data_IF_926155957354
#
_entry.id   IF_926155957354
#
_cell.length_a   1.000
_cell.length_b   1.000
_cell.length_c   1.000
_cell.angle_alpha   90.00
_cell.angle_beta   90.00
_cell.angle_gamma   90.00
#
_symmetry.space_group_name_H-M   'P 1'
#
loop_
_entity.id
_entity.type
_entity.pdbx_description
1 polymer ?
#
# COMPACT_ATOMS: atom_id res chain seq x y z
N UNK A 1 -46.38 -32.67 12.31
CA UNK A 1 -46.77 -31.88 11.00
C UNK A 1 -45.00 -30.92 11.17
N UNK A 2 -43.99 -31.11 10.02
CA UNK A 2 -42.81 -30.25 10.42
C UNK A 2 -43.57 -28.76 9.48
N UNK A 3 -43.05 -27.92 9.84
CA UNK A 3 -42.99 -27.03 9.18
C UNK A 3 -41.69 -26.82 8.45
N UNK A 4 -42.06 -26.77 6.88
CA UNK A 4 -41.15 -26.19 5.97
C UNK A 4 -40.65 -24.79 5.79
N UNK A 5 -39.21 -24.98 6.08
CA UNK A 5 -38.79 -23.56 6.21
C UNK A 5 -38.46 -22.98 5.05
N UNK A 6 -38.99 -22.08 4.44
CA UNK A 6 -38.19 -21.36 2.77
C UNK A 6 -37.41 -20.66 2.78
N UNK A 7 -36.37 -21.59 2.38
CA UNK A 7 -34.81 -20.48 2.13
C UNK A 7 -35.07 -19.36 1.02
N UNK A 8 -34.82 -17.96 1.64
CA UNK A 8 -35.26 -16.98 0.80
C UNK A 8 -33.92 -16.92 -0.06
N UNK A 9 -34.33 -16.61 -1.23
CA UNK A 9 -32.89 -16.87 -2.14
C UNK A 9 -32.51 -15.65 -2.05
N UNK A 10 -30.79 -15.77 -2.14
CA UNK A 10 -29.49 -15.00 -1.89
C UNK A 10 -29.99 -13.63 -3.45
N UNK A 11 -29.33 -12.49 -2.73
CA UNK A 11 -29.67 -11.37 -4.04
C UNK A 11 -28.21 -11.48 -4.78
N UNK A 12 -29.07 -11.94 -5.85
CA UNK A 12 -28.09 -11.81 -7.05
C UNK A 12 -27.43 -10.67 -7.49
N UNK A 13 -26.26 -10.43 -7.50
CA UNK A 13 -25.34 -9.16 -7.50
C UNK A 13 -25.08 -8.87 -9.47
N UNK A 14 -25.90 -7.96 -9.27
CA UNK A 14 -26.11 -7.49 -11.17
C UNK A 14 -24.55 -8.15 -11.63
N UNK A 15 -24.08 -7.96 -13.00
CA UNK A 15 -23.21 -7.92 -13.48
C UNK A 15 -22.84 -6.68 -12.99
N UNK A 16 -21.42 -6.27 -13.25
CA UNK A 16 -20.86 -5.01 -13.32
C UNK A 16 -20.97 -4.76 -14.93
N UNK A 17 -21.12 -3.03 -15.24
CA UNK A 17 -21.44 -2.77 -17.01
C UNK A 17 -20.24 -2.98 -17.13
N UNK A 18 -19.81 -3.48 -18.49
CA UNK A 18 -18.93 -3.67 -18.98
C UNK A 18 -18.07 -2.16 -19.02
N UNK A 19 -16.57 -2.62 -18.92
CA UNK A 19 -15.80 -1.49 -19.08
C UNK A 19 -15.87 -1.00 -20.38
N UNK A 20 -16.27 0.52 -20.23
CA UNK A 20 -15.88 1.68 -21.47
C UNK A 20 -14.66 1.95 -21.89
N UNK A 21 -13.99 1.09 -21.86
CA UNK A 21 -12.36 1.81 -22.44
C UNK A 21 -11.83 0.40 -22.76
N UNK A 22 -10.46 0.89 -23.53
CA UNK A 22 -9.81 -0.59 -24.08
C UNK A 22 -9.06 -1.19 -22.82
N UNK A 23 -8.84 -2.49 -23.07
CA UNK A 23 -8.39 -3.33 -21.96
C UNK A 23 -7.11 -3.10 -22.24
N UNK A 24 -6.21 -2.94 -20.92
CA UNK A 24 -4.75 -2.26 -20.90
C UNK A 24 -3.84 -4.09 -21.46
N UNK A 25 -4.45 -5.12 -21.57
CA UNK A 25 -4.36 -6.11 -22.13
C UNK A 25 -4.62 -6.52 -23.51
N UNK A 26 -3.82 -6.37 -24.30
CA UNK A 26 -4.00 -7.28 -25.73
C UNK A 26 -4.23 -8.99 -25.48
N UNK A 27 -5.49 -9.08 -26.23
CA UNK A 27 -6.42 -10.43 -26.35
C UNK A 27 -5.03 -11.41 -26.16
N UNK A 28 -4.09 -11.29 -27.47
CA UNK A 28 -2.64 -12.18 -27.48
C UNK A 28 -2.26 -11.99 -26.47
N UNK A 29 -1.84 -11.20 -26.00
CA UNK A 29 -0.57 -10.96 -24.48
C UNK A 29 -1.23 -11.97 -23.70
N UNK A 30 -2.64 -11.62 -23.19
CA UNK A 30 -3.22 -12.02 -22.32
C UNK A 30 -3.49 -13.94 -21.77
N UNK A 31 -3.71 -14.24 -23.63
CA UNK A 31 -4.10 -15.67 -23.86
C UNK A 31 -2.60 -16.12 -23.47
N UNK A 32 -1.08 -15.39 -23.85
CA UNK A 32 -0.03 -16.06 -23.56
C UNK A 32 0.20 -16.07 -22.25
N UNK A 33 0.50 -15.04 -21.74
CA UNK A 33 0.32 -15.33 -19.73
C UNK A 33 -0.36 -16.17 -19.16
N UNK A 34 -1.69 -15.72 -19.48
CA UNK A 34 -2.36 -17.17 -19.24
C UNK A 34 -2.37 -18.84 -19.29
N UNK A 35 -1.68 -18.77 -20.08
CA UNK A 35 -1.04 -20.28 -20.26
C UNK A 35 0.07 -20.93 -19.49
N UNK A 36 1.14 -19.72 -18.83
CA UNK A 36 1.36 -20.42 -18.02
C UNK A 36 1.46 -20.45 -16.83
N UNK A 37 -0.30 -20.35 -16.53
CA UNK A 37 -0.86 -21.00 -14.88
C UNK A 37 -1.99 -21.88 -14.85
N UNK A 38 -2.12 -22.72 -14.01
CA UNK A 38 -2.83 -23.79 -13.99
C UNK A 38 -4.19 -22.94 -13.39
N UNK A 39 -5.11 -22.58 -14.17
CA UNK A 39 -6.20 -21.95 -13.38
C UNK A 39 -7.58 -22.76 -13.92
N UNK A 40 -7.39 -24.31 -14.66
CA UNK A 40 -8.34 -24.37 -14.99
C UNK A 40 -9.19 -23.30 -16.43
N UNK A 41 -10.41 -23.93 -16.30
CA UNK A 41 -11.53 -23.05 -16.99
C UNK A 41 -11.66 -21.70 -16.28
N UNK A 42 -11.44 -20.74 -17.61
CA UNK A 42 -11.84 -19.74 -17.10
C UNK A 42 -13.08 -19.53 -17.77
N UNK A 43 -13.66 -18.60 -16.44
CA UNK A 43 -15.02 -18.28 -16.37
C UNK A 43 -15.27 -17.15 -17.03
N UNK A 44 -14.55 -15.87 -16.14
CA UNK A 44 -14.53 -14.95 -16.62
C UNK A 44 -13.64 -13.72 -16.25
N UNK A 45 -13.20 -12.72 -17.25
CA UNK A 45 -11.91 -11.67 -17.29
C UNK A 45 -12.53 -10.34 -17.20
N UNK A 46 -12.11 -9.76 -15.91
CA UNK A 46 -12.46 -8.62 -15.89
C UNK A 46 -11.53 -7.48 -15.39
N UNK A 47 -11.68 -5.86 -15.87
CA UNK A 47 -10.62 -5.03 -15.14
C UNK A 47 -10.64 -4.87 -13.79
N UNK A 48 -9.71 -4.99 -13.26
CA UNK A 48 -9.92 -4.43 -11.84
C UNK A 48 -9.28 -3.06 -11.61
N UNK A 49 -10.49 -2.35 -11.67
CA UNK A 49 -9.88 -0.78 -11.59
C UNK A 49 -9.52 -0.24 -10.31
N UNK A 50 -8.82 -0.92 -9.37
CA UNK A 50 -7.93 -0.29 -8.52
C UNK A 50 -6.48 -0.41 -8.26
N UNK A 51 -6.24 0.89 -7.96
CA UNK A 51 -4.53 1.42 -7.68
C UNK A 51 -4.72 2.20 -9.11
N UNK A 52 -2.57 2.30 -9.29
CA UNK A 52 -3.11 2.46 -10.30
C UNK A 52 -3.04 2.29 -11.93
N UNK A 53 -2.90 3.32 -12.59
CA UNK A 53 -3.38 2.59 -13.95
C UNK A 53 -1.81 2.47 -14.82
N UNK A 54 -0.37 3.03 -14.32
CA UNK A 54 0.57 2.63 -14.54
C UNK A 54 0.88 0.80 -14.29
N UNK A 55 0.01 0.62 -13.64
CA UNK A 55 0.46 -0.99 -12.91
C UNK A 55 -1.39 -1.78 -13.51
N UNK A 56 -1.96 -2.02 -14.73
CA UNK A 56 -2.93 -2.73 -15.19
C UNK A 56 -3.12 -3.96 -13.94
N UNK A 57 -4.51 -4.09 -13.67
CA UNK A 57 -5.03 -5.41 -13.06
C UNK A 57 -6.38 -5.90 -14.23
N UNK A 58 -5.87 -7.35 -13.52
CA UNK A 58 -7.17 -8.16 -13.94
C UNK A 58 -7.75 -8.84 -12.99
N UNK A 59 -9.31 -8.74 -12.62
CA UNK A 59 -10.12 -10.11 -11.85
C UNK A 59 -10.69 -10.92 -12.77
N UNK A 60 -9.71 -12.86 -12.49
CA UNK A 60 -9.92 -13.72 -13.23
C UNK A 60 -10.65 -14.62 -12.22
N UNK A 61 -11.81 -15.02 -12.81
CA UNK A 61 -12.47 -15.94 -12.07
C UNK A 61 -12.40 -17.41 -13.15
N UNK A 62 -11.82 -18.30 -12.73
CA UNK A 62 -11.35 -19.82 -13.21
C UNK A 62 -12.08 -21.12 -12.33
N UNK A 63 -12.17 -21.83 -12.77
CA UNK A 63 -12.43 -23.26 -12.49
C UNK A 63 -11.41 -23.72 -10.82
N UNK A 64 -10.28 -23.08 -10.76
CA UNK A 64 -9.72 -23.20 -9.68
C UNK A 64 -9.63 -21.89 -8.48
N UNK A 65 -10.50 -21.17 -8.84
CA UNK A 65 -10.74 -19.88 -7.98
C UNK A 65 -10.74 -18.63 -8.52
N UNK A 66 -10.48 -17.54 -7.98
CA UNK A 66 -10.28 -16.31 -8.28
C UNK A 66 -8.77 -15.59 -8.19
N UNK A 67 -8.68 -14.91 -9.01
CA UNK A 67 -7.44 -14.43 -9.29
C UNK A 67 -7.09 -12.77 -9.63
N UNK A 68 -5.76 -12.38 -9.19
CA UNK A 68 -5.79 -11.05 -9.62
C UNK A 68 -4.33 -11.00 -10.59
N UNK A 69 -4.48 -11.28 -11.93
CA UNK A 69 -3.36 -10.86 -12.35
C UNK A 69 -2.71 -9.36 -12.71
N UNK A 70 -1.90 -9.43 -12.50
CA UNK A 70 -1.12 -7.63 -12.06
C UNK A 70 0.33 -7.64 -13.59
N UNK A 71 0.26 -6.89 -14.55
CA UNK A 71 1.02 -6.13 -14.95
C UNK A 71 2.14 -5.16 -14.48
N UNK A 72 3.64 -5.21 -14.13
CA UNK A 72 4.21 -4.22 -13.11
C UNK A 72 4.52 -2.52 -14.22
N UNK A 73 4.90 -1.99 -13.75
CA UNK A 73 5.55 -0.75 -14.40
C UNK A 73 7.01 -0.91 -14.99
N UNK A 74 7.23 -0.89 -16.11
CA UNK A 74 8.51 -0.81 -16.94
C UNK A 74 9.13 -0.12 -16.13
N UNK A 75 10.58 -0.43 -16.29
CA UNK A 75 11.82 0.13 -15.87
C UNK A 75 12.72 -0.52 -16.08
N UNK A 76 14.10 0.15 -15.76
CA UNK A 76 15.61 -0.62 -15.34
C UNK A 76 15.47 -1.44 -14.39
N UNK A 77 15.15 -0.93 -12.97
CA UNK A 77 15.36 -1.67 -11.95
C UNK A 77 14.32 -2.40 -11.50
N UNK A 78 13.14 -2.58 -12.07
CA UNK A 78 11.36 -3.20 -12.49
C UNK A 78 12.31 -4.77 -11.85
N UNK A 79 12.76 -5.46 -12.64
CA UNK A 79 13.23 -7.11 -12.09
C UNK A 79 13.78 -7.26 -10.99
N UNK A 80 14.34 -6.49 -10.31
CA UNK A 80 15.46 -6.31 -9.10
C UNK A 80 14.33 -6.06 -7.84
N UNK A 81 13.22 -5.11 -8.05
CA UNK A 81 12.47 -4.72 -7.08
C UNK A 81 11.60 -5.74 -6.99
N UNK A 82 10.73 -6.32 -8.03
CA UNK A 82 9.82 -7.68 -8.56
C UNK A 82 10.32 -8.90 -7.47
N UNK A 83 11.57 -8.76 -8.08
CA UNK A 83 12.42 -10.19 -6.60
C UNK A 83 12.42 -10.18 -5.36
N UNK A 84 13.04 -8.66 -5.30
CA UNK A 84 12.65 -8.37 -3.61
C UNK A 84 11.49 -8.21 -2.84
N UNK A 85 10.68 -7.99 -3.84
CA UNK A 85 8.77 -7.71 -2.91
C UNK A 85 8.52 -9.12 -3.17
N UNK A 86 8.57 -10.35 -4.31
CA UNK A 86 8.33 -11.50 -4.25
C UNK A 86 8.69 -12.41 -3.31
N UNK A 87 10.09 -12.24 -3.11
CA UNK A 87 10.92 -12.59 -1.65
C UNK A 87 10.30 -12.61 -0.45
N UNK A 88 10.69 -11.29 0.00
CA UNK A 88 9.37 -10.42 0.97
C UNK A 88 8.24 -11.07 1.10
N UNK A 89 7.36 -11.24 0.28
CA UNK A 89 6.14 -12.16 -0.18
C UNK A 89 6.56 -13.09 0.72
N UNK A 90 6.97 -14.13 0.15
CA UNK A 90 7.16 -15.90 0.07
C UNK A 90 7.66 -15.79 1.50
N UNK A 91 8.48 -15.03 1.97
CA UNK A 91 8.80 -15.11 3.75
C UNK A 91 7.91 -14.78 4.37
N UNK A 92 7.30 -13.40 4.07
CA UNK A 92 5.95 -13.18 5.34
C UNK A 92 4.46 -14.50 5.28
N UNK A 93 4.39 -15.22 3.59
CA UNK A 93 3.82 -16.20 3.67
C UNK A 93 3.81 -17.06 4.28
N UNK A 94 5.12 -17.32 4.72
CA UNK A 94 5.67 -18.83 5.38
C UNK A 94 5.79 -18.66 6.78
N UNK A 95 5.99 -17.40 7.38
CA UNK A 95 5.60 -16.90 8.69
C UNK A 95 4.26 -16.90 8.94
N UNK A 96 2.95 -16.68 8.24
CA UNK A 96 1.44 -16.87 8.55
C UNK A 96 1.32 -15.21 8.56
N UNK A 97 1.61 -14.47 7.92
CA UNK A 97 1.10 -12.80 7.92
C UNK A 97 -0.13 -12.72 6.80
N UNK A 98 -0.77 -12.27 7.33
CA UNK A 98 -1.69 -11.77 6.39
C UNK A 98 -1.55 -11.23 5.02
N UNK A 99 -1.43 -11.99 3.72
CA UNK A 99 -1.41 -11.80 2.33
C UNK A 99 -1.87 -12.21 1.59
N UNK A 100 -1.80 -11.99 0.41
CA UNK A 100 -2.46 -12.73 -0.75
C UNK A 100 -1.18 -13.40 -1.84
N UNK A 101 -1.88 -14.76 -1.55
CA UNK A 101 -1.11 -15.66 -2.09
C UNK A 101 -0.27 -15.62 -3.18
N UNK A 102 1.30 -15.60 -3.78
CA UNK A 102 1.89 -15.48 -5.15
C UNK A 102 1.85 -16.55 -5.73
N UNK A 103 0.93 -17.02 -6.85
CA UNK A 103 0.73 -18.38 -7.90
C UNK A 103 2.37 -18.31 -8.50
N UNK A 104 2.95 -19.33 -8.16
CA UNK A 104 3.91 -19.69 -9.54
C UNK A 104 3.38 -20.09 -11.05
N UNK A 105 3.98 -19.83 -11.99
CA UNK A 105 4.22 -20.15 -13.40
C UNK A 105 4.09 -21.92 -13.20
N UNK A 106 3.17 -22.69 -13.80
CA UNK A 106 2.93 -24.65 -14.20
C UNK A 106 4.57 -24.97 -14.76
N UNK A 107 5.27 -24.33 -15.20
CA UNK A 107 6.38 -25.11 -15.88
C UNK A 107 7.54 -24.65 -14.76
N UNK A 108 7.91 -24.02 -14.29
CA UNK A 108 9.18 -23.05 -13.34
C UNK A 108 8.45 -22.77 -11.84
N UNK A 109 7.65 -23.19 -11.21
CA UNK A 109 7.32 -22.71 -10.54
C UNK A 109 7.81 -21.10 -9.99
N UNK A 110 8.01 -20.17 -11.02
CA UNK A 110 8.61 -19.16 -10.23
C UNK A 110 6.86 -18.21 -10.33
N UNK A 111 6.91 -17.34 -9.00
CA UNK A 111 6.19 -16.37 -8.88
C UNK A 111 5.93 -15.28 -10.18
N UNK A 112 7.33 -14.56 -10.54
CA UNK A 112 7.73 -13.77 -11.44
C UNK A 112 7.63 -14.46 -13.13
N UNK A 113 6.36 -13.93 -13.78
CA UNK A 113 6.74 -14.33 -15.24
C UNK A 113 6.88 -13.12 -16.46
N UNK A 114 8.48 -13.27 -16.23
CA UNK A 114 8.93 -12.22 -17.21
C UNK A 114 8.59 -12.62 -19.05
N UNK A 115 7.91 -11.90 -19.57
CA UNK A 115 7.76 -12.18 -21.29
C UNK A 115 7.80 -10.92 -22.18
N UNK A 116 8.45 -10.84 -22.55
CA UNK A 116 8.62 -9.27 -23.91
C UNK A 116 8.55 -8.33 -22.89
N UNK A 117 10.27 -8.44 -22.47
CA UNK A 117 10.74 -7.46 -21.16
C UNK A 117 9.25 -7.07 -20.27
N UNK A 118 8.29 -7.82 -20.34
CA UNK A 118 7.48 -7.33 -19.23
C UNK A 118 7.23 -8.23 -17.77
N UNK A 119 7.00 -7.93 -16.70
CA UNK A 119 6.64 -8.42 -15.66
C UNK A 119 4.84 -8.57 -15.54
N UNK A 120 4.90 -10.12 -15.07
CA UNK A 120 3.81 -10.30 -14.74
C UNK A 120 3.46 -10.93 -13.58
N UNK A 121 2.12 -10.54 -12.87
CA UNK A 121 2.53 -11.09 -11.14
C UNK A 121 0.95 -11.99 -11.15
N UNK A 122 0.86 -13.11 -10.70
CA UNK A 122 -0.28 -13.40 -10.20
C UNK A 122 -0.55 -14.05 -9.04
N UNK A 123 -1.72 -13.38 -8.18
CA UNK A 123 -1.94 -12.94 -6.73
C UNK A 123 -3.78 -14.11 -6.54
N UNK A 124 -3.83 -15.33 -5.44
CA UNK A 124 -4.90 -15.52 -5.17
C UNK A 124 -5.77 -14.25 -4.89
N UNK A 125 -7.10 -14.04 -5.59
CA UNK A 125 -7.79 -13.11 -5.10
C UNK A 125 -8.35 -13.44 -3.45
N UNK A 126 -8.27 -12.29 -2.74
CA UNK A 126 -8.92 -12.07 -1.60
C UNK A 126 -10.02 -11.35 -1.75
N UNK A 127 -11.47 -11.79 -0.63
CA UNK A 127 -12.83 -11.47 -0.55
C UNK A 127 -12.44 -10.43 0.60
N UNK A 128 -12.68 -8.98 0.87
CA UNK A 128 -12.40 -8.47 1.48
C UNK A 128 -13.20 -6.95 1.73
N UNK A 129 -13.35 -6.31 2.79
CA UNK A 129 -14.11 -4.85 3.03
C UNK A 129 -13.06 -3.75 3.07
N UNK A 130 -13.57 -2.71 2.08
CA UNK A 130 -12.51 -1.31 2.99
C UNK A 130 -12.32 -1.30 4.18
N UNK A 131 -11.58 -0.42 4.75
CA UNK A 131 -11.09 0.17 6.03
C UNK A 131 -12.56 1.37 6.32
N UNK A 132 -12.92 0.82 6.74
CA UNK A 132 -14.40 1.76 7.42
C UNK A 132 -13.90 3.01 8.92
N UNK A 133 -12.70 3.12 9.03
CA UNK A 133 -12.05 3.89 10.18
C UNK A 133 -12.72 3.94 11.29
N UNK A 134 -12.91 2.38 11.63
CA UNK A 134 -13.41 1.64 12.89
C UNK A 134 -11.99 1.91 13.49
N UNK A 135 -11.65 2.73 15.07
CA UNK A 135 -10.65 2.23 15.59
C UNK A 135 -10.38 0.87 16.15
N UNK A 136 -11.17 0.34 16.37
CA UNK A 136 -10.41 -1.53 16.26
C UNK A 136 -9.63 -1.62 14.84
N UNK A 137 -9.91 -1.53 13.60
CA UNK A 137 -9.28 -1.24 11.96
C UNK A 137 -7.76 -0.76 12.26
N UNK A 138 -7.92 0.41 13.20
CA UNK A 138 -6.51 1.39 13.12
C UNK A 138 -5.91 0.04 13.90
N UNK A 139 -6.48 -0.09 15.14
CA UNK A 139 -5.63 -1.28 15.96
C UNK A 139 -5.14 -2.37 15.08
N UNK A 140 -6.06 -2.79 14.32
CA UNK A 140 -5.34 -4.25 13.87
C UNK A 140 -4.56 -3.68 12.64
N UNK A 141 -4.54 -2.74 11.97
CA UNK A 141 -3.85 -2.10 11.53
C UNK A 141 -2.28 -1.50 12.08
N UNK A 142 -2.48 -0.90 13.07
CA UNK A 142 -0.52 -1.01 14.36
C UNK A 142 -0.40 -2.63 14.47
N UNK A 143 -1.49 -3.22 14.68
CA UNK A 143 -0.47 -4.64 15.29
C UNK A 143 0.13 -5.62 14.12
N UNK A 144 -0.74 -5.28 12.65
CA UNK A 144 -0.45 -5.83 11.44
C UNK A 144 1.14 -5.25 11.02
N UNK A 145 1.17 -3.54 11.15
CA UNK A 145 2.43 -3.34 10.87
C UNK A 145 3.37 -3.60 11.93
N UNK A 146 3.33 -3.75 12.95
CA UNK A 146 4.06 -4.48 14.06
C UNK A 146 4.56 -5.39 13.60
N UNK A 147 3.87 -6.58 13.24
CA UNK A 147 4.55 -7.81 13.03
C UNK A 147 5.09 -8.09 11.47
N UNK A 148 4.51 -7.16 10.41
CA UNK A 148 5.75 -7.07 9.46
C UNK A 148 6.88 -6.67 9.53
N UNK A 149 6.96 -5.77 10.60
CA UNK A 149 8.26 -5.03 10.93
C UNK A 149 8.54 -6.10 10.89
N UNK A 150 8.80 -7.37 12.07
CA UNK A 150 9.28 -8.33 12.73
C UNK A 150 9.48 -9.29 11.98
N UNK A 151 8.84 -9.91 10.90
CA UNK A 151 8.53 -10.82 10.08
C UNK A 151 10.12 -10.49 9.03
N UNK A 152 9.71 -9.30 8.86
CA UNK A 152 10.71 -8.68 7.17
C UNK A 152 12.01 -8.28 7.97
N UNK A 153 12.19 -8.19 9.53
CA UNK A 153 13.62 -7.80 9.95
C UNK A 153 15.22 -8.55 9.29
N UNK A 154 14.68 -9.90 8.65
CA UNK A 154 15.67 -10.45 8.36
C UNK A 154 15.76 -10.67 7.02
N UNK A 155 15.02 -10.19 5.83
CA UNK A 155 14.77 -9.82 4.74
C UNK A 155 15.49 -8.08 4.34
N UNK A 156 17.11 -8.02 3.81
CA UNK A 156 17.33 -6.70 3.40
C UNK A 156 17.24 -6.60 2.33
N UNK A 157 16.95 -5.51 1.97
CA UNK A 157 17.15 -4.42 0.09
C UNK A 157 18.27 -3.90 0.07
N UNK A 158 19.39 -4.33 0.61
CA UNK A 158 20.63 -3.31 0.76
C UNK A 158 21.38 -3.22 -0.71
N UNK A 159 20.81 -4.11 -1.59
CA UNK A 159 21.01 -4.60 -2.81
C UNK A 159 20.46 -4.08 -3.64
N UNK A 160 19.16 -3.30 -3.55
CA UNK A 160 18.16 -2.82 -4.56
C UNK A 160 17.91 -1.02 -4.50
N UNK A 161 18.37 -0.81 -5.67
CA UNK A 161 17.51 0.53 -5.58
C UNK A 161 16.37 0.76 -5.65
N UNK A 162 15.40 0.79 -4.45
CA UNK A 162 14.57 1.33 -3.27
C UNK A 162 13.88 2.77 -4.00
N UNK A 163 12.51 2.86 -3.69
CA UNK A 163 12.29 4.08 -3.63
C UNK A 163 13.13 5.16 -2.78
N UNK A 164 13.37 6.54 -2.63
CA UNK A 164 13.53 7.06 -1.53
C UNK A 164 12.65 7.29 -0.26
N UNK A 165 13.81 7.48 1.12
CA UNK A 165 12.44 7.83 2.52
C UNK A 165 11.08 9.36 1.86
N UNK A 166 10.37 9.17 2.56
CA UNK A 166 10.20 10.81 2.29
C UNK A 166 10.84 11.59 2.99
N UNK A 167 11.47 11.15 4.44
CA UNK A 167 11.78 11.83 5.23
C UNK A 167 13.14 12.52 5.01
N UNK A 168 13.55 13.76 4.97
CA UNK A 168 14.31 14.30 4.25
C UNK A 168 14.47 14.64 2.90
N UNK A 169 13.51 14.51 1.83
CA UNK A 169 13.47 13.92 0.41
C UNK A 169 14.28 15.27 0.14
N UNK A 170 15.11 15.64 -0.56
CA UNK A 170 15.33 16.82 -1.03
C UNK A 170 14.37 17.03 -1.91
N UNK A 171 14.18 16.17 -2.95
CA UNK A 171 13.22 16.41 -4.17
C UNK A 171 11.69 16.87 -3.89
N UNK A 172 11.01 16.70 -2.31
CA UNK A 172 10.03 17.45 -2.34
C UNK A 172 9.83 18.77 -1.98
N UNK A 173 10.97 19.65 -1.38
CA UNK A 173 10.97 20.77 -1.59
C UNK A 173 11.39 21.61 -2.32
N UNK A 174 12.50 20.78 -3.42
CA UNK A 174 12.42 21.18 -4.85
C UNK A 174 11.17 21.29 -5.52
N UNK A 175 10.25 20.41 -5.81
CA UNK A 175 9.22 20.72 -6.19
C UNK A 175 7.99 21.69 -5.75
N UNK A 176 8.24 21.69 -4.60
CA UNK A 176 7.47 22.68 -3.72
C UNK A 176 7.84 24.11 -4.32
N UNK A 177 8.89 24.34 -4.04
CA UNK A 177 9.56 26.23 -4.70
C UNK A 177 9.43 25.97 -6.50
N UNK A 178 8.99 24.87 -6.99
CA UNK A 178 9.26 25.25 -8.71
C UNK A 178 7.38 24.82 -9.14
N UNK A 179 6.49 24.74 -8.09
CA UNK A 179 5.04 25.05 -8.70
C UNK A 179 5.27 26.21 -9.48
N UNK A 180 4.57 25.69 -10.61
CA UNK A 180 4.27 26.38 -11.47
C UNK A 180 2.99 26.99 -11.51
N UNK A 181 2.19 27.75 -11.78
CA UNK A 181 0.74 28.14 -11.10
C UNK A 181 0.33 28.13 -12.34
N UNK A 182 0.62 28.00 -13.75
CA UNK A 182 0.01 27.66 -15.19
C UNK A 182 -0.28 26.33 -15.20
N UNK A 183 -0.10 25.38 -14.14
CA UNK A 183 -0.09 23.80 -14.08
C UNK A 183 -1.09 23.64 -12.92
N UNK A 184 -1.63 25.03 -12.46
CA UNK A 184 -2.84 24.91 -11.06
C UNK A 184 -4.29 25.75 -11.90
N UNK A 185 -4.80 24.93 -12.90
CA UNK A 185 -6.29 25.54 -13.44
C UNK A 185 -7.07 26.36 -12.43
N UNK A 186 -7.06 27.25 -12.28
CA UNK A 186 -8.27 28.20 -11.47
C UNK A 186 -7.30 28.59 -9.94
N UNK A 187 -6.13 28.41 -9.87
CA UNK A 187 -5.27 29.00 -8.50
C UNK A 187 -4.82 30.32 -8.85
N UNK A 188 -4.80 31.37 -8.17
CA UNK A 188 -3.70 32.69 -8.36
C UNK A 188 -2.21 32.52 -8.18
N UNK A 189 -1.73 32.77 -9.49
CA UNK A 189 -0.16 31.98 -9.37
C UNK A 189 0.82 32.83 -8.03
N UNK A 190 0.41 33.57 -7.65
CA UNK A 190 1.51 34.03 -6.70
C UNK A 190 0.88 33.31 -5.57
N UNK A 191 0.01 32.88 -5.01
CA UNK A 191 -0.82 32.48 -3.92
C UNK A 191 -0.03 31.10 -3.79
N UNK A 192 0.03 30.73 -5.05
CA UNK A 192 0.70 28.92 -5.11
C UNK A 192 1.64 28.62 -4.78
N UNK A 193 2.84 29.55 -5.44
CA UNK A 193 3.93 30.13 -5.32
C UNK A 193 4.48 30.26 -3.63
N UNK A 194 4.02 31.27 -3.25
CA UNK A 194 3.67 31.71 -1.90
C UNK A 194 3.40 30.19 -0.81
N UNK A 195 2.67 29.50 -1.46
CA UNK A 195 1.75 28.06 -0.87
C UNK A 195 3.17 27.38 -0.46
N UNK A 196 3.89 27.13 -1.43
CA UNK A 196 4.83 25.63 -2.37
C UNK A 196 5.81 25.82 -1.39
N UNK A 197 6.29 27.33 -1.15
CA UNK A 197 7.84 28.30 -0.43
C UNK A 197 7.17 27.53 0.91
N UNK A 198 5.98 27.79 1.27
CA UNK A 198 5.79 27.70 3.03
C UNK A 198 5.95 26.18 2.89
N UNK A 199 5.34 25.80 1.87
CA UNK A 199 5.36 24.13 2.56
C UNK A 199 6.80 23.60 2.49
N UNK A 200 7.52 24.06 1.77
CA UNK A 200 8.97 23.51 1.32
C UNK A 200 9.16 23.92 2.92
N UNK A 201 9.62 25.23 3.13
CA UNK A 201 10.04 25.62 4.78
C UNK A 201 9.53 24.46 5.64
N UNK A 202 8.59 24.35 6.20
CA UNK A 202 7.54 23.56 7.25
C UNK A 202 7.99 22.20 7.36
N UNK A 203 8.46 21.42 5.77
CA UNK A 203 8.95 20.09 5.31
C UNK A 203 10.09 20.07 5.88
N UNK A 204 10.74 21.32 5.68
CA UNK A 204 12.68 21.30 6.03
C UNK A 204 12.90 21.85 7.42
N UNK A 205 11.68 22.55 8.33
CA UNK A 205 11.78 22.41 9.61
C UNK A 205 11.33 20.71 10.38
N UNK A 206 10.25 20.56 9.68
CA UNK A 206 9.74 19.07 10.60
C UNK A 206 10.87 18.13 10.46
N UNK A 207 12.09 18.19 8.95
CA UNK A 207 12.92 17.30 8.68
C UNK A 207 14.00 17.03 9.96
N UNK A 208 14.61 18.54 9.85
CA UNK A 208 15.66 18.63 10.80
C UNK A 208 15.53 18.88 12.26
N UNK A 209 13.95 18.88 12.95
CA UNK A 209 13.36 18.08 13.96
C UNK A 209 13.63 16.62 14.54
N UNK A 210 13.48 16.20 13.25
CA UNK A 210 13.58 14.79 13.62
C UNK A 210 14.87 14.39 13.57
N UNK A 211 15.90 14.73 12.41
CA UNK A 211 17.15 14.95 12.82
C UNK A 211 18.12 14.99 13.95
N UNK A 212 17.49 15.87 14.21
CA UNK A 212 17.83 16.35 16.00
C UNK A 212 17.63 15.46 17.31
N UNK A 213 16.23 14.52 16.62
CA UNK A 213 16.48 13.24 17.64
C UNK A 213 16.86 12.29 17.37
N UNK A 214 17.95 12.23 16.07
CA UNK A 214 18.72 10.94 16.25
C UNK A 214 18.43 9.69 15.08
N UNK A 215 17.39 10.28 14.19
CA UNK A 215 16.83 9.55 13.45
C UNK A 215 18.50 8.72 12.42
N UNK A 216 18.96 9.41 12.11
CA UNK A 216 20.17 9.02 11.35
C UNK A 216 20.89 7.35 11.97
N UNK A 217 20.80 7.65 13.19
CA UNK A 217 21.48 6.52 13.83
C UNK A 217 20.50 5.33 14.51
N UNK A 218 19.11 5.33 14.10
CA UNK A 218 18.23 4.14 14.44
C UNK A 218 18.41 3.05 13.82
N UNK A 219 17.96 1.87 13.86
CA UNK A 219 17.73 1.16 13.13
C UNK A 219 17.15 0.71 12.28
N UNK A 220 17.96 0.52 11.32
CA UNK A 220 17.00 0.30 9.87
C UNK A 220 16.86 -0.84 9.32
N UNK A 221 15.65 -1.46 8.72
CA UNK A 221 14.91 -2.24 8.65
C UNK A 221 14.49 -2.22 7.57
N UNK A 222 13.96 -3.45 6.89
CA UNK A 222 12.72 -3.75 5.89
C UNK A 222 11.44 -2.60 6.21
N UNK A 223 10.72 -2.00 5.66
CA UNK A 223 10.05 -1.59 5.74
C UNK A 223 9.20 -1.81 4.48
N UNK A 224 7.44 -1.38 4.76
CA UNK A 224 6.72 -1.14 3.22
C UNK A 224 6.71 0.01 2.53
N UNK A 225 6.98 0.77 3.18
CA UNK A 225 7.19 2.14 2.94
C UNK A 225 5.95 2.76 1.95
N UNK A 226 4.39 1.95 1.84
CA UNK A 226 3.63 2.57 1.53
C UNK A 226 1.80 1.86 2.38
N UNK A 227 2.18 1.81 3.35
CA UNK A 227 1.35 1.03 4.72
C UNK A 227 -0.20 2.47 4.99
N UNK A 228 -1.00 2.33 4.22
CA UNK A 228 -2.45 3.00 3.88
C UNK A 228 -3.31 2.00 3.98
N UNK A 229 -4.59 2.54 4.51
CA UNK A 229 -5.86 1.87 4.35
C UNK A 229 -6.29 1.42 3.00
N UNK A 230 -5.36 2.22 1.83
CA UNK A 230 -6.34 1.72 0.46
C UNK A 230 -5.76 -0.01 0.12
N UNK A 231 -4.43 -0.29 1.12
CA UNK A 231 -3.81 -1.57 0.84
C UNK A 231 -3.94 -2.29 1.75
N UNK A 232 -5.19 -2.20 2.66
CA UNK A 232 -5.73 -3.52 3.53
C UNK A 232 -7.10 -3.52 2.83
N UNK A 233 -7.59 -5.11 3.41
CA UNK A 233 -8.42 -5.84 3.53
C UNK A 233 -8.71 -5.98 4.73
N UNK A 234 -10.18 -6.18 5.14
CA UNK A 234 -11.13 -6.48 6.26
C UNK A 234 -12.03 -7.40 6.09
N UNK A 235 -12.28 -8.38 7.04
CA UNK A 235 -13.15 -9.11 7.21
C UNK A 235 -13.41 -8.85 8.97
N UNK A 236 -14.62 -7.91 8.65
CA UNK A 236 -15.14 -6.81 9.71
C UNK A 236 -14.23 -6.08 10.29
N UNK A 237 -13.56 -6.21 11.60
CA UNK A 237 -12.81 -5.40 12.30
C UNK A 237 -10.78 -6.25 12.22
N UNK A 238 -10.96 -7.89 11.42
CA UNK A 238 -10.10 -8.02 11.31
C UNK A 238 -9.34 -8.04 10.29
N UNK A 239 -7.90 -7.69 10.04
CA UNK A 239 -7.46 -7.46 8.96
C UNK A 239 -7.51 -8.99 8.42
N UNK A 240 -7.76 -8.71 7.22
CA UNK A 240 -7.50 -10.50 6.10
C UNK A 240 -6.31 -10.26 5.23
N UNK A 241 -5.74 -9.21 4.60
CA UNK A 241 -4.74 -9.33 3.93
C UNK A 241 -4.56 -7.62 3.88
N UNK A 242 -2.66 -7.64 3.88
CA UNK A 242 -1.97 -6.27 3.73
C UNK A 242 -1.41 -6.66 1.46
N UNK A 243 -2.19 -5.98 1.14
CA UNK A 243 -1.30 -5.69 -0.31
C UNK A 243 -0.42 -4.65 -0.92
N UNK A 244 0.12 -4.68 -2.01
CA UNK A 244 1.30 -3.50 -2.74
C UNK A 244 2.56 -3.80 -2.21
N UNK A 245 3.43 -4.88 -2.16
CA UNK A 245 5.17 -4.65 -1.57
C UNK A 245 5.90 -3.84 -2.58
N UNK A 246 5.04 -3.21 -3.30
CA UNK A 246 6.61 -2.59 -4.44
C UNK A 246 6.79 -1.54 -4.13
N UNK A 247 7.21 -0.77 -2.75
CA UNK A 247 7.61 0.07 -2.21
C UNK A 247 8.58 -0.22 -1.02
N UNK A 248 8.34 -1.78 -0.88
CA UNK A 248 9.00 -1.82 0.62
C UNK A 248 10.69 -1.26 -0.17
N UNK A 249 11.17 -1.48 1.27
CA UNK A 249 12.47 -0.56 1.27
C UNK A 249 13.16 -0.96 2.23
N UNK A 250 14.64 -0.50 2.75
CA UNK A 250 15.34 -0.45 3.44
C UNK A 250 14.76 0.99 4.40
N UNK A 251 14.95 1.18 5.53
CA UNK A 251 13.95 2.28 6.71
C UNK A 251 14.66 2.06 7.66
N UNK A 252 13.76 3.60 8.43
CA UNK A 252 13.66 3.24 10.32
C UNK A 252 12.07 2.93 9.93
N UNK A 253 12.05 2.08 10.97
CA UNK A 253 10.93 2.14 11.32
C UNK A 253 9.27 3.17 11.38
N UNK A 254 9.75 3.91 11.99
CA UNK A 254 8.79 5.06 12.31
C UNK A 254 8.24 5.49 10.99
N UNK A 255 9.35 5.64 9.83
CA UNK A 255 8.49 6.17 8.34
C UNK A 255 7.42 5.34 8.27
N UNK A 256 7.57 4.22 8.24
CA UNK A 256 5.82 3.34 7.84
C UNK A 256 5.02 3.85 9.53
N UNK A 257 5.41 4.01 10.32
CA UNK A 257 4.48 3.86 11.69
C UNK A 257 3.70 5.50 11.39
N UNK A 258 4.78 6.56 11.15
CA UNK A 258 4.02 7.47 10.63
C UNK A 258 2.70 7.81 9.83
N UNK A 259 3.18 7.23 8.68
CA UNK A 259 2.26 7.42 7.75
C UNK A 259 1.13 6.43 8.14
N UNK A 260 1.89 4.78 8.53
CA UNK A 260 0.30 4.20 9.19
C UNK A 260 -0.95 5.21 10.25
N UNK A 261 -0.12 5.93 11.21
CA UNK A 261 -0.71 6.39 12.08
C UNK A 261 -1.79 7.92 11.35
N UNK A 262 -0.90 8.27 10.55
CA UNK A 262 -1.28 9.69 9.25
C UNK A 262 -2.72 9.40 8.79
N UNK A 263 -2.86 8.17 7.81
CA UNK A 263 -3.13 7.74 6.89
C UNK A 263 -4.47 6.86 7.44
N UNK A 264 -4.51 6.21 8.56
CA UNK A 264 -5.47 6.03 9.76
C UNK A 264 -6.63 6.64 10.41
N UNK A 265 -5.61 8.10 10.88
CA UNK A 265 -6.38 9.19 11.36
C UNK A 265 -6.78 10.20 10.61
N UNK A 266 -7.07 10.00 9.18
CA UNK A 266 -7.44 10.90 8.45
C UNK A 266 -9.13 10.35 7.45
N UNK A 267 -9.58 11.14 7.37
CA UNK A 267 -11.12 11.22 6.43
C UNK A 267 -10.73 11.30 5.01
N UNK A 268 -10.74 10.16 4.40
CA UNK A 268 -11.10 10.25 2.59
C UNK A 268 -11.98 10.38 2.22
N UNK A 269 -12.50 11.31 1.84
CA UNK A 269 -13.86 11.54 0.97
C UNK A 269 -14.05 10.11 -0.09
N UNK A 270 -14.33 9.09 -0.09
CA UNK A 270 -14.42 8.76 -1.24
C UNK A 270 -14.99 9.30 -2.76
N UNK A 271 -14.51 9.84 -3.90
CA UNK A 271 -14.85 9.97 -5.01
C UNK A 271 -14.82 12.07 -5.21
N UNK A 272 -14.79 12.57 -4.21
CA UNK A 272 -14.19 13.73 -3.86
C UNK A 272 -12.64 13.82 -4.15
N UNK A 273 -12.54 14.93 -4.52
CA UNK A 273 -10.64 15.39 -4.76
C UNK A 273 -10.37 15.93 -3.42
N UNK A 274 -9.30 15.75 -3.20
CA UNK A 274 -8.44 16.17 -1.99
C UNK A 274 -8.59 17.56 -1.40
N UNK A 275 -8.78 18.32 -1.94
CA UNK A 275 -9.20 19.87 -1.08
C UNK A 275 -10.62 19.97 -0.91
N UNK A 276 -11.34 19.23 -0.88
CA UNK A 276 -13.09 18.55 -0.38
C UNK A 276 -13.12 18.03 0.38
N UNK A 277 -11.46 17.10 1.05
CA UNK A 277 -11.39 16.40 2.66
C UNK A 277 -11.74 17.26 3.54
N UNK A 278 -12.54 16.56 4.88
CA UNK A 278 -11.93 17.03 6.13
C UNK A 278 -10.96 17.52 6.40
N UNK A 279 -10.56 18.70 6.90
CA UNK A 279 -9.21 19.10 7.09
C UNK A 279 -8.95 18.55 8.60
N UNK A 280 -9.16 17.30 9.28
CA UNK A 280 -9.39 16.63 10.68
C UNK A 280 -8.24 15.43 10.98
N UNK A 281 -7.70 15.05 12.20
CA UNK A 281 -7.17 14.19 12.32
C UNK A 281 -8.03 13.72 13.76
N UNK A 282 -8.51 12.29 13.38
CA UNK A 282 -9.01 11.66 14.57
C UNK A 282 -8.37 11.13 15.38
N UNK A 283 -7.83 11.65 16.58
CA UNK A 283 -6.90 11.43 17.71
C UNK A 283 -7.48 10.05 18.39
N UNK A 284 -8.38 9.78 18.55
CA UNK A 284 -8.84 8.02 18.45
C UNK A 284 -8.16 7.11 17.81
N UNK A 285 -8.46 7.59 16.81
CA UNK A 285 -8.24 6.04 15.40
C UNK A 285 -6.32 6.82 15.40
N UNK A 286 -5.53 7.67 15.60
CA UNK A 286 -3.92 7.60 15.83
C UNK A 286 -3.24 6.79 16.90
N UNK A 287 -4.47 7.37 18.30
CA UNK A 287 -4.07 6.50 19.46
C UNK A 287 -4.29 4.75 19.18
N UNK A 288 -5.39 4.07 18.54
CA UNK A 288 -5.60 3.05 18.53
C UNK A 288 -4.68 2.69 17.63
N UNK A 289 -4.11 2.75 16.40
CA UNK A 289 -3.03 2.49 15.89
C UNK A 289 -1.58 2.20 16.30
N UNK A 290 -1.27 3.71 17.08
CA UNK A 290 -0.12 3.39 18.18
C UNK A 290 -0.27 2.19 19.27
N UNK A 291 -1.49 2.03 19.98
CA UNK A 291 -1.60 0.64 20.48
C UNK A 291 -1.73 -0.29 20.25
N UNK A 292 -2.19 -0.53 19.12
CA UNK A 292 -1.93 -1.81 18.12
C UNK A 292 -0.64 -2.36 17.91
N UNK A 293 0.02 -1.08 17.49
CA UNK A 293 1.77 -1.75 17.40
C UNK A 293 2.47 -1.85 18.42
N UNK A 294 2.28 -1.06 19.62
CA UNK A 294 3.04 -1.26 20.78
C UNK A 294 2.36 -2.89 22.05
N UNK A 295 0.97 -3.00 21.85
CA UNK A 295 1.03 -4.60 21.80
C UNK A 295 1.35 -5.44 20.84
N UNK A 296 1.37 -5.67 19.86
CA UNK A 296 1.70 -6.52 19.41
C UNK A 296 3.69 -6.97 19.75
N UNK A 297 4.44 -6.05 19.67
CA UNK A 297 5.60 -5.39 19.91
C UNK A 297 6.04 -6.09 21.55
N UNK A 298 5.03 -6.12 22.51
CA UNK A 298 4.62 -6.43 23.82
C UNK A 298 4.34 -7.69 23.85
N UNK A 299 3.45 -8.61 23.24
CA UNK A 299 3.35 -9.86 23.15
C UNK A 299 4.68 -10.68 22.71
N UNK A 300 5.31 -9.99 21.41
CA UNK A 300 6.63 -10.40 20.92
C UNK A 300 7.69 -10.32 21.66
N UNK A 301 7.66 -9.85 22.95
CA UNK A 301 8.39 -9.48 23.65
C UNK A 301 9.80 -8.91 22.56
N UNK A 302 9.18 -7.71 21.76
CA UNK A 302 10.21 -7.36 21.00
C UNK A 302 10.24 -5.77 21.48
N UNK A 303 11.23 -4.87 20.82
CA UNK A 303 11.79 -3.61 21.03
C UNK A 303 10.77 -2.76 21.18
N UNK A 304 10.08 -2.29 21.84
CA UNK A 304 9.19 -1.05 22.47
C UNK A 304 9.56 0.11 21.30
N UNK A 305 8.96 1.49 20.87
CA UNK A 305 9.39 2.80 20.47
C UNK A 305 9.96 3.36 22.23
N UNK A 306 11.09 3.85 21.65
CA UNK A 306 11.33 4.60 22.22
C UNK A 306 11.06 6.65 22.24
N UNK A 307 11.17 6.98 23.41
CA UNK A 307 10.49 8.38 23.39
C UNK A 307 11.56 9.15 22.64
N UNK A 308 12.05 9.15 22.00
CA UNK A 308 12.97 9.82 20.82
C UNK A 308 12.40 9.43 19.11
N UNK A 309 11.73 8.23 19.47
CA UNK A 309 11.30 7.41 18.08
C UNK A 309 9.36 7.88 18.20
N UNK A 310 8.79 7.88 19.13
CA UNK A 310 7.69 8.55 19.73
C UNK A 310 7.09 10.29 19.46
N UNK A 311 8.84 11.12 19.72
CA UNK A 311 8.29 12.39 19.78
C UNK A 311 8.95 12.89 17.81
N UNK A 312 9.31 11.84 17.30
CA UNK A 312 9.18 12.02 16.17
C UNK A 312 8.22 11.78 15.10
N UNK A 313 7.17 11.22 15.50
CA UNK A 313 5.89 10.61 14.67
C UNK A 313 5.16 12.13 14.53
N UNK A 314 4.91 12.62 15.09
CA UNK A 314 4.36 14.33 14.38
C UNK A 314 5.39 15.01 13.33
N UNK A 315 6.35 15.10 13.22
CA UNK A 315 7.35 15.48 12.70
C UNK A 315 7.19 14.72 11.38
N UNK A 316 7.43 13.32 11.29
CA UNK A 316 7.12 12.66 10.23
C UNK A 316 5.82 12.47 9.71
N UNK A 317 4.74 12.74 10.06
CA UNK A 317 3.64 12.68 9.15
C UNK A 317 3.42 14.07 8.71
N UNK A 318 3.65 15.42 8.99
CA UNK A 318 3.86 16.23 8.19
C UNK A 318 4.85 16.03 7.00
N UNK A 319 6.13 15.62 7.59
CA UNK A 319 6.91 15.36 5.79
C UNK A 319 5.93 14.31 4.97
N UNK A 320 5.03 13.24 5.53
CA UNK A 320 4.67 12.18 4.56
C UNK A 320 3.57 12.86 4.41
N UNK A 321 2.77 13.79 4.81
CA UNK A 321 1.81 14.43 4.24
C UNK A 321 1.58 15.58 3.26
N UNK A 322 3.05 16.36 3.18
CA UNK A 322 3.29 16.92 2.34
C UNK A 322 4.26 16.80 1.03
N UNK A 323 4.96 14.92 1.06
CA UNK A 323 5.71 14.46 0.50
C UNK A 323 4.45 14.15 -0.63
N UNK A 324 3.63 13.65 0.06
CA UNK A 324 2.38 12.81 -1.06
C UNK A 324 1.52 14.18 -1.40
N UNK A 325 1.32 15.26 -0.93
CA UNK A 325 0.88 16.09 -1.77
C UNK A 325 1.58 17.33 -2.72
N UNK A 326 3.21 16.43 -2.90
CA UNK A 326 3.97 17.44 -3.90
C UNK A 326 4.26 16.24 -5.08
N UNK A 327 3.66 14.62 -4.50
CA UNK A 327 3.97 13.91 -5.77
C UNK A 327 2.84 13.57 -6.99
#
# INVERSE_FOLDING_TARGET
>A
MPETSVEQPRPTVAPDPAPTGPSPFEPAELAIVLSHYDLGVIRSIAQFKRGSALTPKLLIRAENGAFVLKRRASGPDAPAQARFAHELQLRLASAGFPLPQLLGTRSSKRSILELSGRIYELFRFIEGSRFTGSPAQCAASGWALALFHQMASEVSAQQIRTAPSYHANPITPSRLRALDAARLPGSDPQRAVELGAKLADVYEQAAGRVDDLGLGDWPRQTIHGDWHPGNMLFEGDRLAAVIDYETARTDVRCVDLASAALQCSMTVTSGKPPHEWPVEMHLERFKATLTGYEQCMQQRSSTLLSTAELRALPDLMVESLIAEASA
#
